data_IF_639823498475
#
_entry.id   IF_639823498475
#
_cell.length_a   1.000
_cell.length_b   1.000
_cell.length_c   1.000
_cell.angle_alpha   90.00
_cell.angle_beta   90.00
_cell.angle_gamma   90.00
#
_symmetry.space_group_name_H-M   'P 1'
#
loop_
_entity.id
_entity.type
_entity.pdbx_description
1 polymer ?
#
# COMPACT_ATOMS: atom_id res chain seq x y z
N UNK A 1 -53.80 -8.59 -9.13
CA UNK A 1 -52.37 -8.55 -10.21
C UNK A 1 -51.10 -8.46 -9.09
N UNK A 2 -49.96 -8.56 -8.38
CA UNK A 2 -49.12 -8.04 -7.52
C UNK A 2 -47.74 -7.79 -8.80
N UNK A 3 -47.59 -6.39 -8.81
CA UNK A 3 -46.13 -5.73 -9.27
C UNK A 3 -45.22 -5.74 -8.06
N UNK A 4 -44.74 -6.40 -7.75
CA UNK A 4 -43.85 -6.68 -7.20
C UNK A 4 -42.03 -5.82 -7.92
N UNK A 5 -41.91 -4.79 -7.46
CA UNK A 5 -40.61 -3.79 -7.47
C UNK A 5 -39.98 -4.89 -7.03
N UNK A 6 -38.57 -5.09 -7.60
CA UNK A 6 -37.21 -5.71 -6.85
C UNK A 6 -36.57 -5.01 -6.26
N UNK A 7 -36.45 -4.80 -4.66
CA UNK A 7 -35.51 -4.47 -3.82
C UNK A 7 -34.41 -4.46 -4.50
N UNK A 8 -34.04 -3.34 -4.53
CA UNK A 8 -32.36 -3.56 -5.33
C UNK A 8 -31.84 -3.18 -3.77
N UNK A 9 -31.29 -4.68 -2.89
CA UNK A 9 -30.18 -4.38 -1.75
C UNK A 9 -29.07 -4.14 -2.58
N UNK A 10 -28.50 -2.77 -2.50
CA UNK A 10 -27.04 -2.87 -2.17
C UNK A 10 -26.17 -2.82 -0.96
N UNK A 11 -25.89 -4.26 -0.78
CA UNK A 11 -24.79 -4.44 0.20
C UNK A 11 -23.95 -3.45 -0.10
N UNK A 12 -23.37 -2.49 0.39
CA UNK A 12 -22.15 -1.48 0.53
C UNK A 12 -21.35 -2.58 1.02
N UNK A 13 -20.66 -3.60 0.05
CA UNK A 13 -19.41 -3.99 0.65
C UNK A 13 -18.86 -3.59 1.55
N UNK A 14 -18.50 -3.14 2.60
CA UNK A 14 -17.56 -2.56 3.94
C UNK A 14 -16.23 -3.10 2.72
N UNK A 15 -15.23 -2.48 2.81
CA UNK A 15 -14.30 -3.15 1.87
C UNK A 15 -13.24 -3.48 3.45
N UNK A 16 -12.90 -4.65 2.95
CA UNK A 16 -12.41 -5.36 4.40
C UNK A 16 -10.87 -4.48 4.74
N UNK A 17 -10.82 -3.46 5.87
CA UNK A 17 -9.74 -3.46 6.24
C UNK A 17 -8.47 -4.33 6.39
N UNK A 18 -7.57 -4.45 6.27
CA UNK A 18 -6.27 -5.36 5.58
C UNK A 18 -5.16 -4.59 7.15
N UNK A 19 -4.79 -4.86 7.44
CA UNK A 19 -4.13 -5.18 8.72
C UNK A 19 -2.64 -5.92 8.91
N UNK A 20 -1.39 -5.98 8.00
CA UNK A 20 -0.68 -7.00 8.13
C UNK A 20 0.59 -6.28 9.13
N UNK A 21 0.85 -7.28 10.05
CA UNK A 21 2.19 -7.28 10.52
C UNK A 21 3.76 -8.18 10.35
N UNK A 22 4.94 -7.49 10.52
CA UNK A 22 5.43 -8.35 10.54
C UNK A 22 7.01 -8.00 11.29
N UNK A 23 7.62 -8.63 12.03
CA UNK A 23 8.57 -8.16 12.90
C UNK A 23 10.14 -8.54 12.58
N UNK A 24 11.08 -7.89 12.34
CA UNK A 24 12.27 -8.13 12.09
C UNK A 24 13.00 -8.22 13.72
N UNK A 25 13.15 -9.64 13.69
CA UNK A 25 13.75 -9.62 15.52
C UNK A 25 15.45 -9.39 15.78
N UNK A 26 16.27 -9.20 14.40
CA UNK A 26 17.22 -8.96 14.88
C UNK A 26 17.46 -7.30 14.57
N UNK A 27 16.93 -6.50 13.72
CA UNK A 27 17.04 -4.95 13.71
C UNK A 27 15.84 -4.32 14.77
N UNK A 28 14.85 -5.01 15.42
CA UNK A 28 13.39 -4.90 16.24
C UNK A 28 12.54 -3.73 15.53
N UNK A 29 13.01 -3.69 13.97
CA UNK A 29 11.96 -2.84 13.14
C UNK A 29 10.51 -3.84 12.95
N UNK A 30 9.33 -3.08 12.52
CA UNK A 30 8.10 -3.74 12.19
C UNK A 30 7.95 -3.03 10.64
N UNK A 31 7.49 -4.22 10.03
CA UNK A 31 6.82 -3.92 8.46
C UNK A 31 5.19 -3.61 9.17
N UNK A 32 4.46 -2.81 8.08
CA UNK A 32 3.03 -2.58 8.15
C UNK A 32 2.89 -2.60 6.70
N UNK A 33 1.59 -3.40 6.91
CA UNK A 33 1.24 -2.96 5.31
C UNK A 33 -1.08 -2.59 5.88
N UNK A 34 -1.18 -1.46 5.97
CA UNK A 34 -2.17 -1.04 6.11
C UNK A 34 -3.00 -0.86 4.68
N UNK A 35 -3.94 -1.34 4.66
CA UNK A 35 -5.17 -0.85 3.59
C UNK A 35 -6.34 0.04 4.53
N UNK A 36 -7.03 0.87 4.43
CA UNK A 36 -7.95 1.80 5.13
C UNK A 36 -9.29 1.76 4.56
N UNK A 37 -9.25 1.04 3.64
CA UNK A 37 -10.58 0.95 2.69
C UNK A 37 -10.41 2.33 1.36
N UNK A 38 -9.45 3.07 1.63
CA UNK A 38 -9.11 4.52 0.55
C UNK A 38 -7.78 4.06 0.14
N UNK A 39 -6.87 3.51 0.61
CA UNK A 39 -5.37 3.54 0.34
C UNK A 39 -4.74 2.60 0.93
N UNK A 40 -3.60 1.60 0.24
CA UNK A 40 -3.08 1.20 1.16
C UNK A 40 -1.40 1.72 1.28
N UNK A 41 -1.20 1.36 2.15
CA UNK A 41 0.43 1.80 2.66
C UNK A 41 1.15 0.88 3.54
N UNK A 42 2.51 0.86 3.21
CA UNK A 42 3.62 0.03 3.72
C UNK A 42 4.19 0.99 4.27
N UNK A 43 4.58 0.38 5.96
CA UNK A 43 5.34 1.04 6.66
C UNK A 43 6.43 0.54 7.40
N UNK A 44 8.01 1.11 7.26
CA UNK A 44 8.95 0.55 7.93
C UNK A 44 9.27 1.51 9.20
N UNK A 45 9.10 1.15 10.59
CA UNK A 45 9.20 1.87 11.77
C UNK A 45 10.59 1.71 12.21
N UNK A 46 11.04 2.80 12.87
CA UNK A 46 11.91 2.85 13.68
C UNK A 46 12.46 1.90 14.34
N UNK A 47 13.68 0.81 14.93
CA UNK A 47 14.27 0.10 15.50
C UNK A 47 13.62 0.17 17.20
N UNK A 48 13.21 -0.59 17.61
CA UNK A 48 12.44 -1.03 19.17
C UNK A 48 11.23 0.33 19.30
N UNK A 49 10.59 0.55 18.46
CA UNK A 49 9.22 1.74 18.70
C UNK A 49 8.36 1.13 16.99
N UNK A 50 7.07 1.73 17.32
CA UNK A 50 5.73 1.49 16.24
C UNK A 50 5.54 3.26 15.38
N UNK A 51 7.01 3.86 15.67
CA UNK A 51 6.64 5.00 15.02
C UNK A 51 7.34 4.91 13.94
N UNK A 52 6.52 5.08 12.56
CA UNK A 52 7.19 4.83 11.28
C UNK A 52 8.01 5.91 10.90
N UNK A 53 9.14 5.75 10.30
CA UNK A 53 10.29 5.82 9.59
C UNK A 53 10.06 6.51 8.51
N UNK A 54 9.56 5.34 7.71
CA UNK A 54 9.51 5.68 6.09
C UNK A 54 7.73 4.79 5.50
N UNK A 55 7.52 5.35 4.43
CA UNK A 55 6.37 4.83 3.94
C UNK A 55 6.98 4.56 2.43
N UNK A 56 5.45 3.50 1.58
CA UNK A 56 5.28 3.51 0.43
C UNK A 56 4.12 3.55 -0.01
N UNK A 57 3.58 3.83 -1.21
CA UNK A 57 2.26 3.54 -1.79
C UNK A 57 2.15 2.43 -1.85
N UNK A 58 1.10 1.46 -1.76
CA UNK A 58 0.98 -0.36 -1.86
C UNK A 58 -0.15 -0.21 -3.05
N UNK A 59 -0.89 0.14 -2.49
CA UNK A 59 -2.15 0.07 -4.00
C UNK A 59 -3.38 0.59 -3.52
N UNK A 60 -4.19 1.29 -4.59
CA UNK A 60 -5.65 2.05 -4.64
C UNK A 60 -6.98 0.75 -4.25
N UNK A 61 -7.48 0.57 -2.68
CA UNK A 61 -8.43 -0.18 -2.95
C UNK A 61 -9.77 -0.13 -3.54
N UNK A 62 -9.79 1.04 -4.10
CA UNK A 62 -10.95 1.77 -4.86
C UNK A 62 -10.52 2.70 -6.21
N UNK A 63 -11.29 3.13 -6.66
CA UNK A 63 -11.49 3.66 -7.88
C UNK A 63 -10.47 5.06 -7.69
N UNK A 64 -9.73 5.34 -8.63
CA UNK A 64 -8.45 6.41 -8.94
C UNK A 64 -9.55 7.57 -8.65
N UNK A 65 -8.92 8.37 -8.37
CA UNK A 65 -9.47 10.07 -7.98
C UNK A 65 -9.57 11.05 -9.24
N UNK A 66 -9.97 12.43 -9.79
CA UNK A 66 -9.12 13.01 -10.44
C UNK A 66 -7.92 13.89 -9.74
N UNK A 67 -8.45 14.67 -8.42
CA UNK A 67 -7.70 15.40 -7.68
C UNK A 67 -8.12 15.08 -6.39
N UNK A 68 -6.37 15.36 -5.72
CA UNK A 68 -6.40 15.32 -3.99
C UNK A 68 -7.19 15.74 -4.12
N UNK A 69 -7.62 15.76 -2.50
CA UNK A 69 -8.53 16.21 -1.50
C UNK A 69 -7.51 16.76 0.01
N UNK A 70 -7.13 18.21 -0.50
CA UNK A 70 -5.97 18.74 0.06
C UNK A 70 -6.99 19.30 1.88
N UNK A 71 -8.10 19.29 2.07
CA UNK A 71 -8.68 19.07 3.17
C UNK A 71 -8.49 18.08 4.20
N UNK A 72 -8.60 17.02 3.39
CA UNK A 72 -8.22 15.36 4.25
C UNK A 72 -7.06 15.50 4.35
N UNK A 73 -6.20 15.75 3.51
CA UNK A 73 -4.56 15.38 3.98
C UNK A 73 -4.75 16.38 5.32
N UNK A 74 -4.48 17.34 5.03
CA UNK A 74 -4.42 18.55 6.24
C UNK A 74 -4.85 17.85 7.86
N UNK A 75 -5.95 17.18 7.54
CA UNK A 75 -6.58 16.48 8.67
C UNK A 75 -5.49 15.48 9.08
N UNK A 76 -4.68 14.77 8.44
CA UNK A 76 -4.14 13.62 8.66
C UNK A 76 -4.63 12.30 7.74
N UNK A 77 -5.66 12.72 6.86
CA UNK A 77 -5.80 11.23 6.49
C UNK A 77 -5.06 10.65 5.18
N UNK A 78 -4.81 9.61 5.22
CA UNK A 78 -4.28 9.13 4.05
C UNK A 78 -4.64 9.42 2.98
N UNK A 79 -3.50 10.00 1.85
CA UNK A 79 -4.48 10.47 0.38
C UNK A 79 -4.64 9.48 -0.42
N UNK A 80 -5.84 9.74 -1.25
CA UNK A 80 -6.58 8.87 -2.10
C UNK A 80 -5.05 8.82 -3.60
N UNK A 81 -5.36 7.99 -4.25
CA UNK A 81 -4.12 8.11 -5.34
C UNK A 81 -5.04 8.82 -6.98
N UNK A 82 -4.57 9.59 -7.05
CA UNK A 82 -5.03 9.98 -8.46
C UNK A 82 -4.67 9.53 -9.67
N UNK A 83 -5.44 9.55 -10.60
CA UNK A 83 -5.93 8.81 -12.23
C UNK A 83 -4.35 9.46 -12.99
N UNK A 84 -3.63 10.39 -12.63
CA UNK A 84 -2.19 11.05 -13.04
C UNK A 84 -1.40 10.13 -12.77
N UNK A 85 -1.23 9.82 -11.39
CA UNK A 85 0.20 9.27 -11.00
C UNK A 85 -0.23 7.83 -10.93
N UNK A 86 -1.18 7.30 -11.42
CA UNK A 86 -1.37 5.40 -10.99
C UNK A 86 -0.80 5.28 -12.32
N UNK A 87 -0.40 4.08 -12.21
CA UNK A 87 -0.38 3.27 -13.81
C UNK A 87 -1.46 1.81 -13.20
N UNK A 88 -1.73 1.20 -14.43
CA UNK A 88 -2.99 0.24 -14.75
C UNK A 88 -2.78 -1.07 -13.22
N UNK A 89 -1.58 -1.21 -13.11
CA UNK A 89 -1.97 -1.55 -12.08
C UNK A 89 -2.47 -1.69 -10.67
N UNK A 90 -2.03 -0.43 -10.65
CA UNK A 90 -2.52 0.74 -9.35
C UNK A 90 -3.87 0.11 -8.30
N UNK A 91 -4.91 0.01 -9.07
CA UNK A 91 -6.35 -0.61 -8.53
C UNK A 91 -6.33 -1.96 -8.02
N UNK A 92 -6.10 -2.51 -6.88
CA UNK A 92 -6.50 -4.03 -6.59
C UNK A 92 -8.08 -3.76 -5.14
N UNK A 93 -9.10 -4.59 -6.28
CA UNK A 93 -10.34 -3.87 -6.00
C UNK A 93 -10.71 -5.36 -4.92
N UNK A 94 -11.43 -5.15 -4.03
CA UNK A 94 -11.83 -6.75 -2.99
C UNK A 94 -10.71 -7.02 -2.26
N UNK A 95 -9.64 -6.79 -2.57
CA UNK A 95 -8.29 -7.47 -1.73
C UNK A 95 -8.13 -8.46 -0.39
N UNK A 96 -8.26 -9.53 -0.76
CA UNK A 96 -8.10 -10.41 0.65
C UNK A 96 -6.34 -10.67 1.00
N UNK A 97 -6.10 -10.16 2.59
CA UNK A 97 -4.87 -10.28 3.64
C UNK A 97 -4.00 -11.69 2.74
N UNK A 98 -4.57 -12.91 2.78
CA UNK A 98 -3.95 -14.17 2.46
C UNK A 98 -3.12 -14.07 1.19
N UNK A 99 -3.64 -12.64 0.05
CA UNK A 99 -2.99 -12.91 -1.59
C UNK A 99 -1.79 -11.87 -0.58
N UNK A 100 -1.28 -11.14 0.36
CA UNK A 100 -0.50 -10.29 0.14
C UNK A 100 0.57 -10.98 1.46
N UNK A 101 1.89 -10.80 1.07
CA UNK A 101 2.91 -11.06 2.21
C UNK A 101 3.97 -10.27 1.99
N UNK A 102 4.65 -9.92 3.12
CA UNK A 102 5.88 -9.37 3.59
C UNK A 102 7.53 -9.84 3.43
N UNK A 103 8.44 -9.38 2.96
CA UNK A 103 9.74 -9.84 2.61
C UNK A 103 10.47 -9.25 2.80
N UNK A 104 11.73 -9.13 4.09
CA UNK A 104 12.73 -8.59 4.65
C UNK A 104 13.47 -8.66 3.69
N UNK A 105 14.54 -7.52 3.40
CA UNK A 105 16.08 -7.96 2.93
C UNK A 105 16.77 -8.72 4.11
N UNK A 106 17.91 -9.21 3.28
CA UNK A 106 18.78 -10.06 4.03
C UNK A 106 19.15 -9.26 5.31
N UNK A 107 19.82 -8.23 5.32
CA UNK A 107 20.03 -7.31 6.65
C UNK A 107 18.94 -6.65 7.71
N UNK A 108 17.41 -7.24 7.08
CA UNK A 108 16.55 -6.53 7.71
C UNK A 108 16.32 -5.41 7.71
N UNK A 109 17.05 -4.26 7.12
CA UNK A 109 16.94 -3.23 6.87
C UNK A 109 15.80 -2.32 5.83
N UNK A 110 15.51 -3.46 5.10
CA UNK A 110 13.94 -3.06 3.96
C UNK A 110 13.51 -3.85 3.70
N UNK A 111 12.27 -3.71 2.95
CA UNK A 111 10.82 -4.50 3.25
C UNK A 111 10.45 -4.41 1.94
N UNK A 112 9.56 -5.48 1.32
CA UNK A 112 8.74 -5.32 0.16
C UNK A 112 7.70 -5.84 0.90
N UNK A 113 6.52 -5.25 0.02
CA UNK A 113 4.97 -6.30 0.02
C UNK A 113 4.58 -6.84 -1.74
N UNK A 114 4.38 -8.01 -1.11
CA UNK A 114 3.68 -8.91 -2.27
C UNK A 114 2.42 -8.67 -2.73
N UNK A 115 1.55 -9.20 -3.88
CA UNK A 115 0.66 -9.43 -3.99
C UNK A 115 0.13 -10.55 -5.05
N UNK A 116 0.00 -11.76 -4.61
CA UNK A 116 -0.04 -12.93 -5.23
C UNK A 116 1.32 -13.16 -5.79
N UNK A 117 2.51 -13.13 -4.73
CA UNK A 117 3.56 -13.28 -4.81
C UNK A 117 4.59 -12.85 -5.66
N UNK A 118 3.86 -11.91 -6.50
CA UNK A 118 4.58 -10.62 -7.28
C UNK A 118 4.94 -9.46 -6.14
N UNK A 119 6.05 -9.22 -5.96
CA UNK A 119 6.52 -8.02 -5.19
C UNK A 119 5.72 -6.48 -5.92
N UNK A 120 5.19 -5.62 -5.68
CA UNK A 120 4.50 -4.47 -6.02
C UNK A 120 4.58 -2.70 -4.93
N UNK A 121 5.26 -3.22 -4.10
CA UNK A 121 6.17 -2.11 -3.01
C UNK A 121 7.09 -2.91 -2.45
N UNK A 122 7.97 -1.39 -2.05
CA UNK A 122 9.18 -1.61 -1.26
C UNK A 122 9.68 -0.17 -0.71
N UNK A 123 10.47 -0.12 0.57
CA UNK A 123 10.92 0.28 1.13
C UNK A 123 12.88 -0.14 0.93
N UNK A 124 13.67 0.64 1.16
CA UNK A 124 14.85 0.29 0.79
C UNK A 124 15.76 1.49 1.46
N UNK A 125 16.58 0.96 3.01
CA UNK A 125 17.15 1.64 3.80
C UNK A 125 18.00 2.78 3.32
N UNK A 126 18.36 2.56 1.85
CA UNK A 126 18.96 3.89 0.96
C UNK A 126 18.15 5.06 0.27
N UNK A 127 16.93 4.72 0.35
CA UNK A 127 15.81 5.81 -0.75
C UNK A 127 15.05 6.48 0.89
N UNK A 128 14.98 7.89 0.59
CA UNK A 128 13.98 8.71 1.25
C UNK A 128 12.40 8.16 1.05
N UNK A 129 12.47 7.87 -0.60
CA UNK A 129 10.94 7.19 0.09
C UNK A 129 11.16 5.69 -0.86
N UNK A 130 9.37 5.32 -0.86
CA UNK A 130 9.38 3.64 -1.53
C UNK A 130 9.02 3.84 -2.79
N UNK A 131 9.00 2.56 -3.38
CA UNK A 131 9.43 2.19 -4.42
C UNK A 131 7.62 1.61 -4.95
N UNK A 132 6.87 1.76 -6.01
CA UNK A 132 5.84 0.92 -6.00
C UNK A 132 5.29 1.14 -6.85
N UNK A 133 4.79 -0.29 -7.74
CA UNK A 133 4.35 -0.76 -9.13
C UNK A 133 3.11 0.21 -9.40
N UNK A 134 2.55 0.70 -8.48
CA UNK A 134 0.90 1.81 -8.93
C UNK A 134 1.58 3.30 -9.15
N UNK A 135 2.81 3.58 -9.15
CA UNK A 135 3.18 5.00 -9.68
C UNK A 135 3.85 4.92 -10.86
N UNK A 136 2.87 6.02 -11.62
CA UNK A 136 3.86 6.44 -13.21
C UNK A 136 4.97 7.20 -12.69
N UNK A 137 5.57 7.95 -12.21
CA UNK A 137 6.24 8.70 -11.86
C UNK A 137 6.62 9.36 -10.71
N UNK A 138 7.77 9.75 -10.30
CA UNK A 138 8.18 10.02 -8.81
C UNK A 138 7.35 11.37 -8.04
N UNK A 139 6.51 10.97 -7.03
CA UNK A 139 5.28 11.70 -6.17
C UNK A 139 5.74 11.66 -4.60
N UNK A 140 4.82 12.82 -3.88
CA UNK A 140 4.41 12.15 -2.89
C UNK A 140 4.18 11.29 -2.15
N UNK A 141 3.98 10.05 -3.09
CA UNK A 141 3.18 8.93 -2.92
C UNK A 141 4.25 8.03 -2.80
N UNK A 142 5.41 8.26 -3.46
CA UNK A 142 6.56 7.49 -3.62
C UNK A 142 7.43 8.14 -4.93
N UNK A 143 8.44 6.37 -5.24
CA UNK A 143 8.81 6.68 -6.47
C UNK A 143 8.00 5.39 -7.48
N UNK A 144 7.96 5.41 -8.56
CA UNK A 144 7.77 4.35 -10.02
C UNK A 144 8.82 3.04 -9.17
N UNK A 145 7.96 1.56 -9.78
CA UNK A 145 8.92 0.45 -9.75
C UNK A 145 10.15 0.69 -10.33
N UNK A 146 11.14 0.16 -9.56
CA UNK A 146 12.23 -0.17 -9.74
C UNK A 146 13.14 -1.63 -9.42
N UNK A 147 12.98 -2.47 -10.65
CA UNK A 147 13.34 -4.00 -10.90
C UNK A 147 14.89 -4.11 -10.32
N UNK A 148 15.78 -2.97 -10.66
CA UNK A 148 17.07 -3.09 -10.10
C UNK A 148 17.63 -3.33 -9.22
N UNK A 149 16.70 -1.92 -8.31
CA UNK A 149 16.78 -1.75 -6.72
C UNK A 149 15.90 -2.93 -5.83
N UNK A 150 14.98 -3.50 -6.57
CA UNK A 150 14.55 -4.48 -6.05
C UNK A 150 15.55 -5.41 -6.05
N UNK A 151 15.98 -6.25 -6.69
CA UNK A 151 17.15 -7.47 -7.29
C UNK A 151 18.46 -6.65 -6.28
N UNK A 152 18.59 -5.53 -5.82
CA UNK A 152 19.63 -5.43 -5.08
C UNK A 152 19.59 -5.81 -3.77
N UNK A 153 18.34 -5.28 -2.96
CA UNK A 153 18.09 -6.12 -1.64
C UNK A 153 17.44 -6.88 -1.06
N UNK A 154 16.70 -7.71 -2.61
CA UNK A 154 15.83 -8.65 -2.02
C UNK A 154 16.09 -10.31 -2.72
N UNK A 155 17.19 -10.57 -2.53
CA UNK A 155 17.54 -12.30 -3.75
C UNK A 155 16.66 -13.09 -3.28
#
# INVERSE_FOLDING_TARGET
>A
MPTGFPIIVFTLAMAEEIFITDHNTSTKRWAILEDNGNSAWLYLTKPGTQQPEKDAFVYSPVQLVEELNISDIKQGLPPMLTSELATRSAIILNPKAIEFGIKWSDDGESVAVTYKNIPISMIVRESERGYSTSLSRESAFGKPWDQTVYHKYFK
#
